data_IF_120665860560
#
_entry.id   IF_120665860560
#
_cell.length_a   1.000
_cell.length_b   1.000
_cell.length_c   1.000
_cell.angle_alpha   90.00
_cell.angle_beta   90.00
_cell.angle_gamma   90.00
#
_symmetry.space_group_name_H-M   'P 1'
#
loop_
_entity.id
_entity.type
_entity.pdbx_description
1 polymer ?
#
# COMPACT_ATOMS: atom_id res chain seq x y z
N UNK A 1 -1.29 40.03 24.33
CA UNK A 1 0.12 39.55 24.12
C UNK A 1 -0.45 39.34 22.59
N UNK A 2 0.05 40.55 21.73
CA UNK A 2 -0.53 40.49 20.35
C UNK A 2 1.36 40.02 19.42
N UNK A 3 1.22 38.30 18.99
CA UNK A 3 2.26 38.08 17.92
C UNK A 3 1.76 39.05 17.23
N UNK A 4 2.98 40.42 16.83
CA UNK A 4 3.05 41.17 15.55
C UNK A 4 3.33 40.85 14.31
N UNK A 5 3.82 39.47 13.94
CA UNK A 5 4.41 38.31 12.55
C UNK A 5 3.05 38.32 12.06
N UNK A 6 2.87 38.69 11.09
CA UNK A 6 1.66 38.59 10.05
C UNK A 6 2.86 37.78 9.24
N UNK A 7 2.58 36.24 9.42
CA UNK A 7 3.42 35.06 8.44
C UNK A 7 2.76 34.98 7.50
N UNK A 8 2.88 35.42 6.71
CA UNK A 8 2.56 35.51 4.96
C UNK A 8 2.99 34.09 4.38
N UNK A 9 2.03 33.39 3.85
CA UNK A 9 2.59 32.20 3.16
C UNK A 9 2.43 32.02 1.85
N UNK A 10 3.92 32.39 1.07
CA UNK A 10 3.73 32.43 -0.34
C UNK A 10 3.94 30.91 -0.61
N UNK A 11 3.06 31.03 -1.86
CA UNK A 11 3.56 29.39 -2.53
C UNK A 11 4.28 30.25 -3.90
N UNK A 12 5.46 29.55 -3.65
CA UNK A 12 6.29 29.69 -4.72
C UNK A 12 5.81 29.67 -6.64
N UNK A 13 5.89 30.76 -7.53
CA UNK A 13 5.30 30.40 -9.01
C UNK A 13 5.36 29.09 -9.36
N UNK A 14 6.51 28.03 -8.82
CA UNK A 14 6.32 26.99 -9.57
C UNK A 14 5.60 26.07 -8.74
N UNK A 15 5.36 26.23 -7.46
CA UNK A 15 4.01 25.09 -6.66
C UNK A 15 3.05 25.76 -7.43
N UNK A 16 2.84 26.83 -7.55
CA UNK A 16 1.47 27.53 -8.09
C UNK A 16 0.69 27.00 -9.58
N UNK A 17 1.76 26.56 -10.41
CA UNK A 17 1.91 25.75 -11.27
C UNK A 17 1.67 24.43 -11.31
N UNK A 18 2.37 23.42 -10.57
CA UNK A 18 1.72 22.24 -10.04
C UNK A 18 0.24 21.59 -9.00
N UNK A 19 0.04 23.02 -8.35
CA UNK A 19 -1.16 23.11 -7.93
C UNK A 19 -2.24 23.32 -8.63
N UNK A 20 -2.01 24.26 -9.91
CA UNK A 20 -2.96 24.17 -11.10
C UNK A 20 -3.20 22.95 -12.08
N UNK A 21 -1.62 22.09 -11.55
CA UNK A 21 -1.93 21.39 -12.74
C UNK A 21 -2.80 19.74 -12.32
N UNK A 22 -2.44 19.92 -10.97
CA UNK A 22 -3.28 19.05 -10.22
C UNK A 22 -4.52 18.60 -9.63
N UNK A 23 -5.19 20.17 -10.05
CA UNK A 23 -6.61 20.78 -9.71
C UNK A 23 -7.31 20.25 -10.86
N UNK A 24 -6.41 20.66 -11.89
CA UNK A 24 -7.22 20.41 -13.62
C UNK A 24 -7.23 18.63 -13.45
N UNK A 25 -5.93 17.86 -13.38
CA UNK A 25 -6.14 16.53 -13.33
C UNK A 25 -7.24 15.83 -12.50
N UNK A 26 -7.67 16.36 -11.53
CA UNK A 26 -8.34 16.06 -10.17
C UNK A 26 -9.71 16.30 -10.62
N UNK A 27 -10.21 17.45 -11.65
CA UNK A 27 -11.41 18.11 -11.54
C UNK A 27 -12.77 17.36 -11.20
N UNK A 28 -12.54 15.85 -11.81
CA UNK A 28 -13.48 15.00 -11.75
C UNK A 28 -13.69 14.01 -10.52
N UNK A 29 -12.82 14.26 -9.86
CA UNK A 29 -12.34 13.39 -8.64
C UNK A 29 -13.80 13.93 -8.00
N UNK A 30 -14.60 12.72 -7.05
CA UNK A 30 -15.60 12.98 -6.68
C UNK A 30 -15.20 14.09 -5.30
N UNK A 31 -16.78 14.99 -5.07
CA UNK A 31 -16.68 15.93 -3.23
C UNK A 31 -15.35 14.17 -2.02
N UNK A 32 -15.20 14.89 -1.35
CA UNK A 32 -14.67 14.44 -0.24
C UNK A 32 -15.62 14.05 1.39
N UNK A 33 -15.57 13.67 1.97
CA UNK A 33 -16.68 13.37 3.75
C UNK A 33 -16.77 14.88 4.21
N UNK A 34 -15.74 15.69 3.83
CA UNK A 34 -16.42 17.20 4.05
C UNK A 34 -16.65 18.08 3.15
N UNK A 35 -17.67 17.69 1.81
CA UNK A 35 -18.32 18.22 0.74
C UNK A 35 -16.78 18.84 -0.09
N UNK A 36 -15.54 19.21 0.44
CA UNK A 36 -14.71 19.58 -0.50
C UNK A 36 -14.23 18.28 -1.16
N UNK A 37 -13.32 19.19 -2.83
CA UNK A 37 -12.67 17.85 -3.40
C UNK A 37 -10.87 17.85 -3.59
N UNK A 38 -10.85 19.08 -2.20
CA UNK A 38 -9.33 19.19 -1.87
C UNK A 38 -9.21 19.42 -0.38
N UNK A 39 -8.38 18.73 0.25
CA UNK A 39 -8.15 18.57 2.05
C UNK A 39 -6.71 19.76 1.84
N UNK A 40 -6.59 20.36 2.51
CA UNK A 40 -5.40 21.17 2.72
C UNK A 40 -4.78 21.19 4.19
N UNK A 41 -3.75 20.61 4.11
CA UNK A 41 -3.23 20.88 5.51
C UNK A 41 -1.77 21.77 4.97
N UNK A 42 -1.36 22.34 6.40
CA UNK A 42 -0.29 22.97 6.59
C UNK A 42 0.53 22.43 7.78
N UNK A 43 1.71 22.29 7.76
CA UNK A 43 2.50 21.48 8.83
C UNK A 43 3.82 22.30 9.20
N UNK A 44 3.81 23.02 9.85
CA UNK A 44 4.94 23.88 10.32
C UNK A 44 5.90 22.78 10.52
N UNK A 45 7.42 23.06 9.87
CA UNK A 45 8.45 22.26 10.23
C UNK A 45 9.55 23.19 10.95
N UNK A 46 10.61 22.68 11.69
CA UNK A 46 11.82 23.61 11.85
C UNK A 46 12.24 24.26 10.98
N UNK A 47 12.46 24.20 9.23
CA UNK A 47 12.73 24.79 8.04
C UNK A 47 11.62 25.54 7.53
N UNK A 48 10.78 25.36 7.61
CA UNK A 48 9.79 25.77 6.62
C UNK A 48 8.45 25.57 6.82
N UNK A 49 7.42 25.84 5.79
CA UNK A 49 5.92 24.66 5.90
C UNK A 49 5.59 24.11 5.11
N UNK A 50 5.34 22.31 5.32
CA UNK A 50 4.77 21.80 4.12
C UNK A 50 3.60 22.14 3.93
N UNK A 51 3.16 22.05 2.92
CA UNK A 51 1.61 22.27 2.39
C UNK A 51 0.77 21.31 1.52
N UNK A 52 -0.01 20.46 2.40
CA UNK A 52 -0.28 18.79 1.47
C UNK A 52 -1.86 19.31 0.89
N UNK A 53 -1.58 18.80 -0.06
CA UNK A 53 -3.08 19.10 -0.94
C UNK A 53 -3.54 17.49 -1.39
N UNK A 54 -4.65 17.36 -0.39
CA UNK A 54 -4.95 15.83 -0.60
C UNK A 54 -6.75 16.06 -1.70
N UNK A 55 -6.46 15.59 -2.38
CA UNK A 55 -7.36 14.95 -2.99
C UNK A 55 -8.46 14.23 -2.43
N UNK A 56 -9.60 13.89 -2.83
CA UNK A 56 -10.56 12.98 -2.53
C UNK A 56 -10.60 11.31 -2.61
N UNK A 57 -9.38 11.04 -4.13
CA UNK A 57 -9.36 9.88 -4.40
C UNK A 57 -8.17 9.51 -3.93
N UNK A 58 -7.93 10.60 -2.90
CA UNK A 58 -6.80 9.88 -2.26
C UNK A 58 -4.97 10.57 -2.38
N UNK A 59 -4.88 10.73 -3.62
CA UNK A 59 -3.35 11.30 -3.88
C UNK A 59 -3.68 12.45 -3.06
N UNK A 60 -2.08 12.87 -3.23
CA UNK A 60 -1.53 13.84 -2.19
C UNK A 60 -0.33 14.47 -3.51
N UNK A 61 -0.68 16.08 -3.09
CA UNK A 61 0.19 16.85 -3.19
C UNK A 61 1.14 17.80 -2.69
N UNK A 62 2.38 17.67 -2.28
CA UNK A 62 3.23 18.23 -1.54
C UNK A 62 4.13 19.41 -2.33
N UNK A 63 3.64 20.81 -1.62
CA UNK A 63 3.77 22.06 -1.77
C UNK A 63 4.75 22.61 -0.96
N UNK A 64 5.90 23.39 -0.93
CA UNK A 64 6.77 24.40 0.10
C UNK A 64 7.78 24.33 -0.01
N UNK A 65 8.57 25.46 0.07
CA UNK A 65 10.41 25.76 0.08
C UNK A 65 10.63 25.04 1.45
N UNK A 66 11.42 23.78 1.16
CA UNK A 66 12.52 23.14 1.88
C UNK A 66 13.28 23.68 1.56
N UNK A 67 14.47 24.05 2.72
CA UNK A 67 15.93 24.74 2.12
C UNK A 67 16.72 23.00 2.00
N UNK A 68 17.50 22.98 0.61
CA UNK A 68 18.12 22.00 0.34
C UNK A 68 17.71 20.88 0.21
N UNK A 69 16.85 20.47 -0.23
CA UNK A 69 16.30 19.09 -1.26
C UNK A 69 15.45 20.12 -2.82
N UNK A 70 16.99 19.43 -3.66
CA UNK A 70 15.95 19.50 -4.92
C UNK A 70 14.77 19.25 -5.16
N UNK A 71 13.75 20.51 -5.39
CA UNK A 71 12.10 20.24 -5.66
C UNK A 71 12.05 19.62 -6.42
N UNK A 72 11.69 18.33 -5.59
CA UNK A 72 11.35 16.80 -6.76
C UNK A 72 10.09 17.39 -7.50
N UNK A 73 10.40 17.29 -9.05
CA UNK A 73 10.20 17.48 -10.05
C UNK A 73 8.35 16.69 -10.11
N UNK A 74 7.20 17.85 -10.26
CA UNK A 74 5.85 17.40 -10.05
C UNK A 74 5.97 16.10 -11.70
N UNK A 75 5.66 14.78 -11.02
CA UNK A 75 5.25 13.56 -12.04
C UNK A 75 4.25 13.80 -12.70
N UNK A 76 3.70 13.96 -13.22
CA UNK A 76 2.13 14.09 -14.02
C UNK A 76 1.63 12.78 -14.08
N UNK A 77 2.35 11.55 -13.88
CA UNK A 77 2.14 10.37 -13.30
C UNK A 77 1.82 9.54 -12.67
N UNK A 78 2.36 10.09 -11.03
CA UNK A 78 2.67 9.93 -10.18
C UNK A 78 1.04 10.61 -9.68
N UNK A 79 0.85 11.82 -10.39
CA UNK A 79 -0.07 12.70 -9.32
C UNK A 79 -1.69 12.69 -10.22
N UNK A 80 -1.70 11.72 -11.36
CA UNK A 80 -3.05 11.42 -12.00
C UNK A 80 -3.93 10.64 -10.94
N UNK A 81 -5.18 11.25 -11.30
CA UNK A 81 -6.77 10.51 -10.81
C UNK A 81 -6.41 8.78 -10.23
N UNK A 82 -6.64 8.56 -9.32
CA UNK A 82 -6.52 7.53 -9.19
C UNK A 82 -7.71 6.99 -9.73
N UNK A 83 -7.76 5.37 -10.32
CA UNK A 83 -8.53 4.86 -10.76
C UNK A 83 -9.66 3.80 -10.09
N UNK A 84 -10.58 3.10 -10.21
CA UNK A 84 -11.12 2.22 -9.34
C UNK A 84 -10.26 0.84 -9.61
N UNK A 85 -9.40 0.69 -11.04
CA UNK A 85 -8.55 -0.44 -10.94
C UNK A 85 -7.55 -0.01 -9.68
N UNK A 86 -6.83 1.40 -9.66
CA UNK A 86 -5.55 1.45 -9.03
C UNK A 86 -6.14 1.15 -7.57
N UNK A 87 -7.60 1.51 -7.02
CA UNK A 87 -7.94 1.24 -5.78
C UNK A 87 -8.10 -0.26 -5.67
N UNK A 88 -8.68 -0.63 -6.43
CA UNK A 88 -8.65 -2.51 -5.91
C UNK A 88 -6.90 -3.00 -5.95
N UNK A 89 -6.04 -2.58 -6.78
CA UNK A 89 -4.33 -3.07 -7.13
C UNK A 89 -4.00 -2.77 -5.50
N UNK A 90 -4.30 -1.38 -5.21
CA UNK A 90 -3.54 -1.19 -3.71
C UNK A 90 -4.40 -2.11 -2.64
N UNK A 91 -5.94 -2.05 -2.46
CA UNK A 91 -6.50 -3.45 -1.45
C UNK A 91 -5.69 -4.78 -1.46
N UNK A 92 -5.48 -5.50 -3.07
CA UNK A 92 -4.61 -6.42 -2.69
C UNK A 92 -3.22 -6.30 -2.35
N UNK A 93 -2.55 -5.56 -2.97
CA UNK A 93 -1.33 -5.14 -2.40
C UNK A 93 -1.29 -4.87 -0.38
N UNK A 94 -1.49 -4.00 -0.17
CA UNK A 94 -2.48 -4.03 1.10
C UNK A 94 -2.47 -4.93 1.95
N UNK A 95 -3.55 -6.23 1.61
CA UNK A 95 -3.66 -7.33 2.16
C UNK A 95 -2.54 -8.20 1.81
N UNK A 96 -2.17 -8.53 1.02
CA UNK A 96 -1.06 -9.30 0.37
C UNK A 96 0.28 -9.17 1.45
N UNK A 97 0.86 -7.53 1.62
CA UNK A 97 1.72 -7.19 2.39
C UNK A 97 1.31 -7.58 3.82
N UNK A 98 0.07 -7.63 4.21
CA UNK A 98 0.13 -8.03 5.90
C UNK A 98 0.42 -9.12 6.15
N UNK A 99 0.35 -10.39 4.96
CA UNK A 99 0.68 -11.87 4.92
C UNK A 99 1.81 -11.91 5.09
N UNK A 100 2.72 -11.21 3.73
CA UNK A 100 4.45 -11.20 3.91
C UNK A 100 4.91 -10.45 5.07
N UNK A 101 4.07 -9.59 6.03
CA UNK A 101 4.87 -9.08 7.28
C UNK A 101 4.98 -9.90 8.10
N UNK A 102 3.97 -10.96 8.42
CA UNK A 102 3.81 -12.05 9.34
C UNK A 102 4.52 -13.18 9.11
N UNK A 103 5.21 -13.14 8.15
CA UNK A 103 6.42 -14.43 7.69
C UNK A 103 7.28 -13.99 9.10
N UNK A 104 8.12 -13.32 9.46
CA UNK A 104 8.69 -13.06 10.42
C UNK A 104 8.24 -13.17 11.45
N UNK A 105 8.37 -14.33 12.69
CA UNK A 105 7.84 -14.92 13.93
C UNK A 105 7.99 -13.61 14.82
N UNK A 106 8.75 -12.88 14.80
CA UNK A 106 9.10 -11.79 15.90
C UNK A 106 8.08 -11.06 15.49
N UNK A 107 7.67 -10.35 14.33
CA UNK A 107 6.36 -9.78 13.34
C UNK A 107 5.08 -10.58 14.04
N UNK A 108 5.13 -11.57 13.85
CA UNK A 108 4.02 -12.63 14.00
C UNK A 108 3.76 -12.07 15.55
N UNK A 109 4.54 -12.48 16.62
CA UNK A 109 4.40 -12.16 18.11
C UNK A 109 4.11 -11.10 18.40
N UNK A 110 4.99 -9.78 18.25
CA UNK A 110 4.00 -8.76 18.59
C UNK A 110 2.70 -8.45 17.95
N UNK A 111 2.23 -8.77 16.69
CA UNK A 111 0.98 -8.28 16.19
C UNK A 111 -0.26 -9.54 16.67
N UNK A 112 0.42 -10.42 17.41
CA UNK A 112 -0.72 -11.26 17.97
C UNK A 112 -0.93 -12.19 19.49
N UNK A 113 0.47 -11.84 19.91
CA UNK A 113 0.85 -12.10 21.05
C UNK A 113 0.86 -13.56 21.53
N UNK A 114 1.12 -14.34 20.46
CA UNK A 114 1.13 -15.80 20.17
C UNK A 114 2.74 -16.30 19.41
N UNK A 115 3.05 -17.47 19.56
CA UNK A 115 4.30 -18.07 18.98
C UNK A 115 3.37 -18.22 17.41
N UNK A 116 4.20 -18.27 16.24
CA UNK A 116 3.63 -18.46 15.01
C UNK A 116 3.55 -19.92 14.46
N UNK A 117 2.49 -20.55 14.00
CA UNK A 117 2.16 -21.76 14.06
C UNK A 117 1.69 -21.17 12.48
N UNK A 118 1.54 -22.44 11.31
CA UNK A 118 0.87 -23.19 10.42
C UNK A 118 -0.71 -22.48 9.93
N UNK A 119 -1.30 -23.01 10.99
CA UNK A 119 -2.68 -22.69 11.13
C UNK A 119 -3.52 -21.48 11.53
N UNK A 120 -2.55 -20.92 12.33
CA UNK A 120 -2.58 -19.47 12.39
C UNK A 120 -2.16 -18.32 10.92
N UNK A 121 -0.97 -18.85 10.54
CA UNK A 121 -0.49 -18.09 9.05
C UNK A 121 -1.72 -18.64 8.32
N UNK A 122 -2.12 -19.81 7.86
CA UNK A 122 -3.04 -19.70 7.11
C UNK A 122 -4.41 -19.33 7.22
N UNK A 123 -5.18 -19.30 8.53
CA UNK A 123 -6.38 -18.84 9.13
C UNK A 123 -6.26 -17.34 8.34
N UNK A 124 -5.11 -16.62 9.08
CA UNK A 124 -5.19 -15.25 8.65
C UNK A 124 -5.34 -15.13 7.39
N UNK A 125 -4.53 -16.27 6.16
CA UNK A 125 -4.31 -15.63 5.00
C UNK A 125 -5.60 -16.05 4.34
N UNK A 126 -6.33 -17.49 4.44
CA UNK A 126 -8.09 -17.58 4.05
C UNK A 126 -9.01 -16.08 4.80
N UNK A 127 -8.53 -15.62 6.03
CA UNK A 127 -9.22 -14.26 6.20
C UNK A 127 -9.12 -12.91 5.13
N UNK A 128 -8.02 -12.82 4.67
CA UNK A 128 -7.59 -11.98 3.96
C UNK A 128 -8.25 -11.79 2.66
N UNK A 129 -8.60 -13.25 2.33
CA UNK A 129 -9.44 -13.12 0.83
C UNK A 129 -11.01 -12.26 0.70
N UNK A 130 -11.36 -12.55 1.78
CA UNK A 130 -12.26 -11.26 1.91
C UNK A 130 -12.20 -9.86 1.69
N UNK A 131 -10.46 -9.17 2.05
CA UNK A 131 -10.79 -8.11 1.62
C UNK A 131 -10.48 -7.69 -0.08
N UNK A 132 -9.70 -8.99 -0.80
CA UNK A 132 -9.62 -9.11 -1.70
C UNK A 132 -9.51 -10.50 -2.88
N UNK A 133 -10.69 -10.63 -3.49
CA UNK A 133 -10.81 -12.22 -4.21
C UNK A 133 -9.66 -12.71 -4.80
N UNK A 134 -8.60 -11.82 -5.04
CA UNK A 134 -7.07 -11.96 -6.30
C UNK A 134 -6.22 -13.22 -5.03
N UNK A 135 -6.82 -12.66 -3.91
CA UNK A 135 -5.86 -13.81 -3.08
C UNK A 135 -5.79 -15.48 -2.53
N UNK A 136 -7.47 -15.96 -3.02
CA UNK A 136 -7.65 -17.39 -3.06
C UNK A 136 -6.84 -17.68 -4.23
N UNK A 137 -6.11 -17.25 -5.48
CA UNK A 137 -5.50 -17.97 -6.11
C UNK A 137 -3.90 -17.66 -5.96
N UNK A 138 -3.74 -16.99 -4.91
CA UNK A 138 -2.17 -16.89 -3.73
C UNK A 138 -1.96 -17.76 -2.78
N UNK A 139 -3.00 -18.50 -2.15
CA UNK A 139 -3.22 -19.29 -1.27
C UNK A 139 -3.34 -20.64 -1.51
N UNK A 140 -2.44 -21.52 -1.25
CA UNK A 140 -2.15 -22.92 -1.36
C UNK A 140 -3.29 -23.68 -0.30
N UNK A 141 -4.16 -23.93 -0.56
CA UNK A 141 -5.39 -24.46 0.56
C UNK A 141 -5.06 -25.72 1.11
N UNK A 142 -5.09 -25.82 2.43
CA UNK A 142 -4.98 -27.04 3.23
C UNK A 142 -5.17 -28.41 2.72
N UNK A 143 -6.63 -28.30 1.89
CA UNK A 143 -7.14 -28.96 1.29
C UNK A 143 -7.93 -28.88 -0.34
N UNK A 144 -7.95 -29.90 -0.86
CA UNK A 144 -7.71 -29.84 -2.27
C UNK A 144 -8.97 -31.00 -2.50
N UNK A 145 -9.79 -30.81 -3.29
CA UNK A 145 -10.73 -31.91 -4.34
C UNK A 145 -10.86 -32.10 -5.37
N UNK A 146 -9.99 -33.09 -5.73
CA UNK A 146 -9.46 -34.08 -6.78
C UNK A 146 -10.15 -35.30 -6.97
N UNK A 147 -10.69 -35.47 -8.27
CA UNK A 147 -11.74 -36.51 -8.28
C UNK A 147 -12.38 -37.37 -7.51
N UNK A 148 -13.40 -36.06 -6.50
CA UNK A 148 -13.61 -36.45 -5.24
C UNK A 148 -13.36 -36.75 -4.05
N UNK A 149 -11.93 -37.19 -4.14
CA UNK A 149 -10.97 -37.37 -2.72
C UNK A 149 -10.70 -35.79 -2.35
N UNK A 150 -10.46 -35.75 -1.25
CA UNK A 150 -9.60 -34.92 -0.40
C UNK A 150 -8.23 -35.37 -0.77
N UNK A 151 -7.06 -34.27 -0.95
CA UNK A 151 -5.81 -34.29 -0.82
C UNK A 151 -5.76 -33.40 0.25
N UNK A 152 -4.59 -33.74 1.05
CA UNK A 152 -3.98 -32.71 2.00
C UNK A 152 -2.87 -31.77 1.26
N UNK A 153 -2.56 -30.76 0.50
CA UNK A 153 -1.13 -30.08 -0.04
C UNK A 153 -0.32 -30.00 0.93
N UNK A 154 -0.71 -30.40 2.15
CA UNK A 154 0.62 -30.61 3.09
C UNK A 154 1.26 -31.50 3.71
N UNK A 155 0.42 -32.88 3.43
CA UNK A 155 0.88 -34.07 3.85
C UNK A 155 2.08 -34.70 3.99
N UNK A 156 2.99 -33.82 3.02
CA UNK A 156 4.30 -34.10 2.74
C UNK A 156 5.25 -33.57 3.67
N UNK A 157 5.40 -32.39 4.78
CA UNK A 157 5.71 -31.54 5.24
C UNK A 157 5.51 -32.15 6.97
N UNK A 158 6.94 -32.70 7.63
CA UNK A 158 6.85 -33.13 8.86
C UNK A 158 6.92 -32.27 9.88
N UNK A 159 7.00 -30.95 9.66
CA UNK A 159 7.10 -29.72 10.28
C UNK A 159 6.47 -28.16 10.06
N UNK A 160 6.10 -28.03 11.45
CA UNK A 160 5.35 -26.21 11.17
C UNK A 160 6.45 -25.42 10.42
N UNK A 161 7.40 -25.49 10.62
CA UNK A 161 8.21 -24.99 9.99
C UNK A 161 8.68 -25.44 8.52
N UNK A 162 8.53 -26.60 8.02
CA UNK A 162 8.35 -26.55 6.15
C UNK A 162 7.24 -26.58 5.92
N UNK A 163 5.97 -26.02 6.77
CA UNK A 163 4.66 -25.88 6.39
C UNK A 163 4.63 -24.54 5.94
N UNK A 164 5.23 -23.81 6.88
CA UNK A 164 5.39 -22.41 6.49
C UNK A 164 5.89 -21.79 5.83
N UNK A 165 6.93 -22.42 5.24
CA UNK A 165 8.32 -22.17 4.35
C UNK A 165 7.37 -22.84 2.77
N UNK A 166 6.72 -23.42 2.92
CA UNK A 166 6.13 -23.90 1.54
C UNK A 166 4.86 -22.96 1.14
N UNK A 167 4.12 -22.68 2.34
CA UNK A 167 3.02 -21.94 2.47
C UNK A 167 3.55 -20.48 2.02
N UNK A 168 4.54 -19.90 2.28
CA UNK A 168 5.33 -19.04 1.98
C UNK A 168 5.89 -19.00 0.22
N UNK A 169 6.45 -19.96 0.08
CA UNK A 169 7.22 -20.17 -1.01
C UNK A 169 6.30 -20.15 -2.66
N UNK A 170 5.47 -20.61 -2.43
CA UNK A 170 3.91 -20.75 -3.31
C UNK A 170 3.40 -19.09 -3.46
N UNK A 171 2.67 -18.73 -1.84
CA UNK A 171 2.32 -17.14 -2.08
C UNK A 171 3.00 -16.49 -2.45
N UNK A 172 4.42 -16.29 -2.59
CA UNK A 172 4.96 -15.32 -3.35
C UNK A 172 5.30 -15.57 -4.65
N UNK A 173 5.20 -16.71 -5.13
CA UNK A 173 5.09 -17.02 -6.50
C UNK A 173 3.61 -16.52 -7.39
N UNK A 174 2.99 -16.75 -6.47
CA UNK A 174 1.47 -16.35 -6.92
C UNK A 174 1.12 -15.26 -7.07
N UNK A 175 1.60 -14.18 -5.85
CA UNK A 175 1.52 -13.04 -5.45
C UNK A 175 2.69 -11.99 -6.80
N UNK A 176 3.75 -12.62 -7.38
CA UNK A 176 4.61 -12.05 -8.21
C UNK A 176 2.97 -12.00 -9.36
N UNK A 177 2.82 -13.40 -9.89
CA UNK A 177 2.20 -13.28 -10.88
C UNK A 177 0.86 -12.82 -10.80
N UNK A 178 0.48 -12.37 -9.96
CA UNK A 178 -1.06 -11.82 -10.06
C UNK A 178 -0.50 -10.21 -10.36
N UNK A 179 0.85 -9.78 -9.55
CA UNK A 179 1.21 -8.39 -9.56
C UNK A 179 1.76 -7.91 -11.01
N UNK A 180 2.12 -8.79 -11.92
CA UNK A 180 2.66 -9.12 -13.45
C UNK A 180 1.67 -8.43 -13.98
N UNK A 181 0.32 -8.72 -13.64
CA UNK A 181 -0.93 -8.34 -14.52
C UNK A 181 -0.89 -6.70 -14.59
N UNK A 182 -0.69 -5.84 -13.74
CA UNK A 182 -0.61 -4.41 -13.91
C UNK A 182 1.01 -4.04 -13.08
N UNK A 183 1.31 -2.26 -13.55
CA UNK A 183 2.06 -1.99 -12.84
C UNK A 183 1.94 -1.74 -11.23
N UNK A 184 2.90 -2.66 -10.43
CA UNK A 184 2.84 -2.24 -9.19
C UNK A 184 4.21 -0.78 -8.91
N UNK A 185 3.68 -0.05 -8.40
CA UNK A 185 4.64 1.02 -8.08
C UNK A 185 5.07 1.04 -6.55
N UNK A 186 4.41 -0.17 -6.07
CA UNK A 186 4.76 -0.02 -3.82
C UNK A 186 6.27 -0.44 -3.93
N UNK A 187 6.91 -0.17 -3.50
CA UNK A 187 8.53 -0.64 -3.60
C UNK A 187 8.31 -0.99 -2.53
N UNK A 188 7.83 -0.90 -1.33
CA UNK A 188 8.12 -1.34 0.08
C UNK A 188 7.46 -2.50 -0.07
N UNK A 189 6.35 -3.03 -0.91
CA UNK A 189 5.43 -4.46 -1.21
C UNK A 189 6.48 -5.37 -2.02
N UNK A 190 7.08 -4.78 -3.21
CA UNK A 190 7.82 -5.25 -3.90
C UNK A 190 9.02 -5.65 -3.20
N UNK A 191 9.98 -4.82 -2.43
CA UNK A 191 10.50 -5.45 -1.73
C UNK A 191 10.68 -6.55 -0.69
N UNK A 192 9.29 -6.76 -0.34
CA UNK A 192 8.87 -8.24 0.89
C UNK A 192 8.68 -8.96 -0.01
N UNK A 193 8.28 -8.96 -1.33
CA UNK A 193 8.23 -10.05 -2.54
C UNK A 193 9.63 -10.60 -2.92
N UNK A 194 10.69 -9.93 -2.83
CA UNK A 194 12.22 -10.17 -3.21
C UNK A 194 12.59 -9.64 -4.59
N UNK A 195 11.66 -8.85 -4.71
CA UNK A 195 11.80 -8.07 -6.19
C UNK A 195 13.09 -6.80 -5.79
N UNK A 196 14.23 -6.98 -6.79
CA UNK A 196 15.09 -5.86 -6.22
C UNK A 196 14.31 -4.19 -6.75
N UNK A 197 14.78 -2.87 -6.11
CA UNK A 197 14.28 -1.90 -6.80
C UNK A 197 15.33 -1.92 -8.16
N UNK A 198 14.72 -1.70 -9.40
CA UNK A 198 15.14 -0.91 -10.42
C UNK A 198 15.40 0.76 -10.30
#
# INVERSE_FOLDING_TARGET
METKDNISFEISGKDFKHLKKFRRQHKNCRQGFTGEQFEYSFVPTGMGTLISVKCSCGQTLELGTFMDNELQEYDEHKSRPLMEADHKNKRFEDAAKRILLIEDPHLFRIAYVADQSFESIYSLACGACFADKRLWNCILFKYEIIDGKKIDNYAEYETEKEKIDAFYAYFKEHVKIEISKYNCENKSFLEKLGIPKE
#
